data_IF_830752107207
#
_entry.id   IF_830752107207
#
_cell.length_a   1.000
_cell.length_b   1.000
_cell.length_c   1.000
_cell.angle_alpha   90.00
_cell.angle_beta   90.00
_cell.angle_gamma   90.00
#
_symmetry.space_group_name_H-M   'P 1'
#
loop_
_entity.id
_entity.type
_entity.pdbx_description
1 polymer ?
#
# COMPACT_ATOMS: atom_id res chain seq x y z
N UNK A 1 -27.38 -3.38 36.13
CA UNK A 1 -26.03 -4.62 36.33
C UNK A 1 -26.23 -4.59 34.60
N UNK A 2 -25.35 -4.52 33.45
CA UNK A 2 -25.37 -4.70 32.79
C UNK A 2 -24.44 -6.08 32.26
N UNK A 3 -25.03 -6.50 31.59
CA UNK A 3 -24.99 -8.09 30.82
C UNK A 3 -24.08 -7.81 29.37
N UNK A 4 -22.99 -8.06 29.95
CA UNK A 4 -22.11 -7.70 29.09
C UNK A 4 -21.79 -8.93 27.77
N UNK A 5 -22.94 -9.92 27.76
CA UNK A 5 -22.94 -10.59 26.43
C UNK A 5 -23.48 -10.84 25.55
N UNK A 6 -24.31 -9.88 25.22
CA UNK A 6 -25.32 -9.64 23.96
C UNK A 6 -25.02 -8.02 23.38
N UNK A 7 -24.49 -8.13 22.20
CA UNK A 7 -24.44 -7.21 20.86
C UNK A 7 -24.45 -5.70 21.18
N UNK A 8 -24.92 -4.79 22.09
CA UNK A 8 -25.21 -3.65 22.35
C UNK A 8 -24.28 -3.24 24.11
N UNK A 9 -23.30 -3.02 23.34
CA UNK A 9 -21.76 -2.48 24.65
C UNK A 9 -21.94 -1.42 24.41
N UNK A 10 -23.02 -0.20 24.61
CA UNK A 10 -22.99 1.25 24.36
C UNK A 10 -23.25 2.35 25.30
N UNK A 11 -22.75 1.80 26.81
CA UNK A 11 -22.94 3.00 28.33
C UNK A 11 -21.72 2.53 28.98
N UNK A 12 -21.01 1.24 29.02
CA UNK A 12 -20.00 1.16 30.42
C UNK A 12 -19.74 2.25 30.93
N UNK A 13 -19.49 2.35 32.22
CA UNK A 13 -18.30 3.72 33.10
C UNK A 13 -17.74 3.16 33.71
N UNK A 14 -16.27 3.68 34.01
CA UNK A 14 -15.69 3.44 35.31
C UNK A 14 -16.39 3.06 36.75
N UNK A 15 -16.35 2.16 37.26
CA UNK A 15 -17.28 1.78 38.29
C UNK A 15 -18.00 1.09 38.17
N UNK A 16 -18.82 0.42 36.72
CA UNK A 16 -19.82 -0.03 37.06
C UNK A 16 -19.45 -1.66 37.10
N UNK A 17 -20.59 -2.09 37.92
CA UNK A 17 -20.62 -3.57 38.27
C UNK A 17 -21.23 -4.49 37.26
N UNK A 18 -20.01 -5.40 36.15
CA UNK A 18 -20.16 -6.09 34.90
C UNK A 18 -20.35 -8.08 35.50
N UNK A 19 -21.38 -8.61 34.44
CA UNK A 19 -21.17 -9.97 34.58
C UNK A 19 -20.70 -10.57 33.53
N UNK A 20 -19.63 -11.30 33.71
CA UNK A 20 -18.78 -12.01 32.44
C UNK A 20 -19.47 -13.70 32.54
N UNK A 21 -19.48 -14.15 31.52
CA UNK A 21 -19.69 -15.57 31.36
C UNK A 21 -18.20 -15.78 31.25
N UNK A 22 -18.01 -16.95 32.28
CA UNK A 22 -16.78 -17.66 31.84
C UNK A 22 -16.63 -19.15 31.98
N UNK A 23 -16.07 -19.98 30.88
CA UNK A 23 -16.51 -21.52 30.87
C UNK A 23 -15.74 -21.99 31.52
N UNK A 24 -16.24 -22.71 32.35
CA UNK A 24 -15.48 -23.77 33.57
C UNK A 24 -15.45 -24.88 33.46
N UNK A 25 -13.92 -25.04 33.34
CA UNK A 25 -13.50 -26.54 32.77
C UNK A 25 -13.59 -27.73 33.71
N UNK A 26 -14.33 -29.24 33.59
CA UNK A 26 -13.89 -30.17 34.48
C UNK A 26 -12.54 -30.89 34.04
N UNK A 27 -11.90 -31.61 34.61
CA UNK A 27 -10.87 -32.98 33.62
C UNK A 27 -10.66 -32.68 32.20
N UNK A 28 -10.28 -31.11 31.96
CA UNK A 28 -10.35 -30.93 30.61
C UNK A 28 -11.52 -30.62 29.80
N UNK A 29 -12.63 -31.05 30.24
CA UNK A 29 -13.75 -30.95 29.10
C UNK A 29 -15.01 -30.09 30.13
N UNK A 30 -15.47 -29.18 29.15
CA UNK A 30 -16.03 -28.23 29.39
C UNK A 30 -17.50 -28.32 30.39
N UNK A 31 -17.53 -27.75 31.52
CA UNK A 31 -18.75 -28.25 32.37
C UNK A 31 -20.20 -27.44 32.13
N UNK A 32 -19.34 -26.13 32.21
CA UNK A 32 -20.84 -25.43 32.20
C UNK A 32 -20.36 -23.49 32.29
N UNK A 33 -20.89 -22.57 31.96
CA UNK A 33 -20.97 -21.84 31.85
C UNK A 33 -20.48 -20.46 33.28
N UNK A 34 -20.04 -20.13 34.10
CA UNK A 34 -20.65 -19.73 35.48
C UNK A 34 -20.08 -18.26 35.32
N UNK A 35 -21.21 -17.42 35.92
CA UNK A 35 -21.30 -15.77 35.58
C UNK A 35 -21.03 -15.44 37.14
N UNK A 36 -19.35 -14.75 36.62
CA UNK A 36 -18.94 -13.85 37.79
C UNK A 36 -19.09 -12.52 37.72
N UNK A 37 -19.32 -11.72 38.71
CA UNK A 37 -18.99 -10.11 38.83
C UNK A 37 -18.17 -9.55 39.16
N UNK A 38 -17.58 -8.96 38.32
CA UNK A 38 -16.61 -7.79 38.42
C UNK A 38 -16.96 -6.29 38.06
N UNK A 39 -15.52 -5.52 38.95
CA UNK A 39 -16.15 -3.96 38.57
C UNK A 39 -15.22 -3.80 37.73
N UNK A 40 -15.89 -3.00 37.16
CA UNK A 40 -14.85 -1.54 35.56
C UNK A 40 -13.67 -0.98 36.59
N UNK A 41 -12.65 -1.32 36.61
CA UNK A 41 -11.43 0.08 36.65
C UNK A 41 -11.18 0.72 35.47
N UNK A 42 -11.32 0.55 34.57
CA UNK A 42 -10.63 1.41 33.59
C UNK A 42 -11.35 1.17 32.30
N UNK A 43 -11.71 2.08 30.95
CA UNK A 43 -11.93 1.73 30.05
C UNK A 43 -10.81 2.08 29.16
N UNK A 44 -10.56 0.87 28.37
CA UNK A 44 -9.61 1.75 26.75
C UNK A 44 -9.44 2.03 25.72
N UNK A 45 -9.47 2.60 25.06
CA UNK A 45 -9.51 3.14 23.78
C UNK A 45 -9.26 2.23 22.84
N UNK A 46 -10.07 1.54 21.58
CA UNK A 46 -9.93 0.42 20.68
C UNK A 46 -8.56 0.15 19.93
N UNK A 47 -7.44 1.38 20.31
CA UNK A 47 -6.16 1.35 19.64
C UNK A 47 -5.56 0.39 19.45
N UNK A 48 -5.74 -0.40 20.87
CA UNK A 48 -4.37 -0.99 21.75
C UNK A 48 -4.63 -2.46 21.18
N UNK A 49 -6.12 -3.20 20.94
CA UNK A 49 -6.52 -4.54 20.88
C UNK A 49 -7.24 -4.68 20.10
N UNK A 50 -7.26 -5.35 18.96
CA UNK A 50 -8.00 -6.19 17.97
C UNK A 50 -8.38 -7.44 18.65
N UNK A 51 -9.59 -7.52 18.79
CA UNK A 51 -10.45 -8.95 18.63
C UNK A 51 -10.68 -9.20 17.41
N UNK A 52 -9.81 -10.60 17.44
CA UNK A 52 -9.47 -11.40 16.04
C UNK A 52 -10.90 -12.46 15.80
N UNK A 53 -11.62 -12.51 16.87
CA UNK A 53 -12.60 -13.17 17.04
C UNK A 53 -14.12 -12.45 17.09
N UNK A 54 -14.50 -12.95 15.64
CA UNK A 54 -15.79 -12.19 15.07
C UNK A 54 -16.97 -12.69 16.29
N UNK A 55 -16.85 -12.45 16.87
CA UNK A 55 -17.76 -13.05 18.31
C UNK A 55 -17.92 -12.24 19.26
N UNK A 56 -16.61 -11.77 19.34
CA UNK A 56 -16.74 -10.55 20.75
C UNK A 56 -16.08 -9.75 20.32
N UNK A 57 -16.93 -8.33 20.55
CA UNK A 57 -16.40 -6.97 20.50
C UNK A 57 -16.14 -6.60 21.76
N UNK A 58 -15.93 -7.26 22.45
CA UNK A 58 -14.86 -6.68 24.37
C UNK A 58 -13.97 -7.49 24.20
N UNK A 59 -12.87 -6.71 25.01
CA UNK A 59 -11.62 -7.50 25.39
C UNK A 59 -11.42 -7.14 26.60
N UNK A 60 -11.64 -7.81 27.85
CA UNK A 60 -11.43 -8.15 29.29
C UNK A 60 -10.33 -8.03 29.73
N UNK A 61 -9.24 -6.94 30.12
CA UNK A 61 -8.60 -7.00 31.18
C UNK A 61 -8.10 -6.94 32.06
N UNK A 62 -7.44 -7.97 32.92
CA UNK A 62 -7.55 -7.71 34.48
C UNK A 62 -5.80 -8.44 35.13
N UNK A 63 -5.64 -8.61 35.76
CA UNK A 63 -4.67 -8.78 36.58
C UNK A 63 -4.26 -10.49 37.19
N UNK A 64 -3.34 -11.13 36.78
CA UNK A 64 -3.30 -12.42 36.73
C UNK A 64 -3.68 -13.50 37.84
N UNK A 65 -3.55 -12.47 39.45
CA UNK A 65 -4.36 -12.96 40.47
C UNK A 65 -5.63 -12.79 40.48
N UNK A 66 -6.25 -11.83 39.91
CA UNK A 66 -7.95 -12.22 39.97
C UNK A 66 -8.09 -12.86 39.29
N UNK A 67 -7.46 -13.65 37.64
CA UNK A 67 -8.02 -14.11 36.46
C UNK A 67 -7.91 -15.51 37.64
N UNK A 68 -6.47 -16.11 38.02
CA UNK A 68 -6.63 -17.35 39.11
C UNK A 68 -7.97 -17.12 40.01
N UNK A 69 -7.91 -16.17 41.07
CA UNK A 69 -9.00 -16.26 42.09
C UNK A 69 -10.34 -16.65 41.78
N UNK A 70 -10.59 -15.49 40.26
CA UNK A 70 -12.00 -15.62 39.94
C UNK A 70 -12.68 -16.22 38.63
N UNK A 71 -11.32 -16.35 38.09
CA UNK A 71 -11.98 -17.51 37.22
C UNK A 71 -11.56 -18.59 36.79
N UNK A 72 -10.57 -18.97 37.81
CA UNK A 72 -9.84 -20.53 37.96
C UNK A 72 -9.53 -20.60 37.03
N UNK A 73 -8.56 -19.90 35.99
CA UNK A 73 -7.65 -19.83 35.14
C UNK A 73 -6.55 -20.69 35.74
N UNK A 74 -5.98 -21.69 35.16
CA UNK A 74 -4.31 -22.38 35.75
C UNK A 74 -3.91 -22.31 34.68
N UNK A 75 -2.63 -21.91 34.84
CA UNK A 75 -0.92 -21.91 33.84
C UNK A 75 -1.07 -20.62 32.79
N UNK A 76 -0.33 -20.62 31.81
CA UNK A 76 -0.27 -19.69 30.84
C UNK A 76 -0.42 -20.18 29.38
N UNK A 77 -1.22 -19.32 28.98
CA UNK A 77 -1.14 -20.37 26.77
C UNK A 77 -0.90 -18.74 26.29
N UNK A 78 -0.43 -17.93 26.96
CA UNK A 78 0.95 -16.89 25.70
C UNK A 78 2.14 -16.65 26.72
N UNK A 79 3.10 -16.84 26.42
CA UNK A 79 4.21 -15.69 27.22
C UNK A 79 4.83 -14.30 26.38
N UNK A 80 4.54 -13.13 26.25
CA UNK A 80 5.26 -12.26 25.58
C UNK A 80 6.53 -11.98 25.73
N UNK A 81 7.68 -12.61 25.71
CA UNK A 81 8.99 -11.71 25.54
C UNK A 81 9.41 -10.39 24.80
N UNK A 82 9.60 -9.40 25.19
CA UNK A 82 10.06 -8.36 24.76
C UNK A 82 11.33 -7.77 25.19
N UNK A 83 12.45 -7.61 24.03
CA UNK A 83 14.20 -7.84 23.81
C UNK A 83 14.24 -6.02 23.62
N UNK A 84 14.63 -5.44 25.04
CA UNK A 84 14.87 -3.86 24.66
C UNK A 84 16.30 -3.88 23.13
N UNK A 85 16.81 -4.74 23.24
CA UNK A 85 18.19 -4.48 21.91
C UNK A 85 17.74 -5.84 21.26
N UNK A 86 17.65 -5.25 19.65
CA UNK A 86 17.76 -6.69 18.48
C UNK A 86 19.37 -7.06 17.93
N UNK A 87 20.32 -6.83 18.79
CA UNK A 87 21.47 -7.09 19.02
C UNK A 87 21.32 -8.77 19.14
N UNK A 88 20.50 -8.89 20.54
CA UNK A 88 20.39 -10.25 21.98
C UNK A 88 19.55 -11.04 20.81
N UNK A 89 18.45 -10.90 20.06
CA UNK A 89 17.26 -11.32 19.20
C UNK A 89 17.17 -13.06 19.28
N UNK A 90 18.81 -13.17 18.12
CA UNK A 90 19.04 -14.18 17.60
C UNK A 90 19.91 -15.50 18.33
N UNK A 91 20.87 -14.99 19.52
CA UNK A 91 21.13 -15.30 20.83
C UNK A 91 19.61 -16.35 21.12
N UNK A 92 18.76 -14.89 22.04
CA UNK A 92 18.12 -15.71 22.75
C UNK A 92 16.81 -16.51 21.94
N UNK A 93 16.49 -16.73 20.75
CA UNK A 93 15.75 -16.89 19.90
C UNK A 93 16.53 -18.42 19.87
N UNK A 94 17.90 -18.48 19.67
CA UNK A 94 18.07 -19.90 19.43
C UNK A 94 18.46 -20.67 20.67
N UNK A 95 18.41 -20.51 22.21
CA UNK A 95 18.65 -20.81 23.33
C UNK A 95 16.99 -20.94 23.66
N UNK A 96 15.96 -19.92 23.31
CA UNK A 96 14.22 -20.70 23.45
C UNK A 96 14.05 -21.75 22.30
N UNK A 97 14.75 -21.88 21.37
CA UNK A 97 14.24 -23.18 20.37
C UNK A 97 14.61 -23.84 21.21
N UNK A 98 16.49 -24.14 21.69
CA UNK A 98 17.03 -25.19 22.30
C UNK A 98 16.09 -25.66 23.69
N UNK A 99 15.90 -25.24 24.57
CA UNK A 99 14.67 -24.87 25.68
C UNK A 99 13.20 -25.86 25.71
N UNK A 100 12.68 -25.21 24.72
CA UNK A 100 11.69 -26.24 23.50
C UNK A 100 11.59 -27.18 23.46
N UNK A 101 12.54 -28.01 22.57
CA UNK A 101 12.74 -28.62 21.89
C UNK A 101 12.78 -29.82 22.50
N UNK A 102 11.58 -31.03 22.22
CA UNK A 102 11.27 -31.92 22.95
C UNK A 102 9.92 -31.72 23.69
N UNK A 103 9.31 -30.74 23.80
CA UNK A 103 8.27 -29.94 24.71
C UNK A 103 7.12 -30.07 23.38
N UNK A 104 6.21 -31.04 23.09
CA UNK A 104 5.10 -30.87 22.03
C UNK A 104 3.84 -30.12 22.79
N UNK A 105 3.94 -29.50 23.62
CA UNK A 105 3.08 -28.48 23.86
C UNK A 105 3.23 -27.38 23.79
N UNK A 106 4.39 -26.86 23.53
CA UNK A 106 5.25 -25.10 23.55
C UNK A 106 5.73 -25.25 21.85
N UNK A 107 5.09 -23.73 21.60
CA UNK A 107 5.05 -23.35 20.40
C UNK A 107 5.75 -21.86 20.52
N UNK A 108 7.27 -21.51 19.62
CA UNK A 108 7.59 -20.53 19.44
C UNK A 108 7.21 -19.60 18.25
N UNK A 109 6.58 -18.67 18.69
CA UNK A 109 5.93 -17.98 17.76
C UNK A 109 7.66 -16.18 17.57
N UNK A 110 7.95 -16.70 16.31
CA UNK A 110 9.42 -15.22 16.27
C UNK A 110 8.65 -14.16 15.53
N UNK A 111 8.53 -13.10 16.15
CA UNK A 111 7.78 -11.81 15.11
C UNK A 111 8.25 -11.70 14.56
N UNK A 112 10.10 -12.01 14.18
CA UNK A 112 10.98 -11.54 13.73
C UNK A 112 10.68 -11.95 12.16
N UNK A 113 10.42 -13.52 12.32
CA UNK A 113 10.16 -14.26 11.26
C UNK A 113 8.76 -14.12 10.57
N UNK A 114 7.86 -14.08 11.43
CA UNK A 114 6.54 -13.66 11.03
C UNK A 114 6.25 -12.47 10.26
N UNK A 115 7.27 -11.11 10.56
CA UNK A 115 7.25 -9.98 10.15
C UNK A 115 8.00 -10.57 8.74
N UNK A 116 9.21 -11.01 9.03
CA UNK A 116 9.89 -11.58 7.69
C UNK A 116 9.09 -12.13 6.44
N UNK A 117 7.89 -13.19 7.34
CA UNK A 117 7.70 -14.07 5.98
C UNK A 117 6.18 -12.43 5.36
N UNK A 118 5.86 -11.95 5.97
CA UNK A 118 4.65 -10.98 5.57
C UNK A 118 5.46 -10.36 5.02
N UNK A 119 6.84 -9.75 5.46
CA UNK A 119 7.19 -8.62 3.98
C UNK A 119 7.71 -9.67 2.67
N UNK A 120 8.28 -10.77 3.01
CA UNK A 120 8.05 -11.10 1.52
C UNK A 120 7.57 -11.51 1.26
N UNK A 121 6.04 -12.10 1.12
CA UNK A 121 4.89 -12.08 0.67
C UNK A 121 4.37 -10.89 -0.11
N UNK A 122 4.41 -9.56 0.78
CA UNK A 122 4.23 -8.66 0.58
C UNK A 122 5.32 -8.68 -1.03
N UNK A 123 6.37 -8.43 -0.67
CA UNK A 123 7.22 -8.22 -1.98
C UNK A 123 7.27 -8.98 -3.05
N UNK A 124 6.70 -10.08 -2.62
CA UNK A 124 6.42 -11.18 -4.33
C UNK A 124 5.06 -10.37 -4.71
N UNK A 125 3.84 -10.21 -4.27
CA UNK A 125 2.70 -9.31 -4.62
C UNK A 125 3.29 -7.85 -5.12
N UNK A 126 4.02 -7.16 -4.67
CA UNK A 126 4.41 -5.97 -5.25
C UNK A 126 5.33 -5.80 -6.71
N UNK A 127 5.90 -7.02 -6.27
CA UNK A 127 6.76 -7.42 -7.79
C UNK A 127 6.22 -7.50 -8.98
N UNK A 128 4.89 -8.47 -8.19
CA UNK A 128 3.94 -8.58 -9.78
C UNK A 128 3.30 -7.33 -10.42
N UNK A 129 2.77 -6.47 -9.61
CA UNK A 129 2.36 -5.46 -9.57
C UNK A 129 3.19 -4.23 -10.56
N UNK A 130 4.32 -4.03 -10.09
CA UNK A 130 5.38 -3.43 -10.62
C UNK A 130 6.04 -3.71 -12.10
N UNK A 131 6.33 -5.42 -12.44
CA UNK A 131 6.02 -5.74 -13.97
C UNK A 131 5.12 -5.52 -14.50
N UNK A 132 3.70 -5.36 -13.88
CA UNK A 132 2.32 -5.43 -14.74
C UNK A 132 2.54 -3.05 -15.03
N UNK A 133 3.11 -2.78 -14.11
CA UNK A 133 3.53 -1.11 -14.55
C UNK A 133 4.24 -1.30 -15.13
N UNK A 134 5.28 -1.60 -15.67
CA UNK A 134 6.91 -1.60 -16.28
C UNK A 134 6.19 -1.96 -18.11
N UNK A 135 5.40 -2.89 -18.00
CA UNK A 135 4.60 -3.35 -19.23
C UNK A 135 3.80 -2.39 -19.93
N UNK A 136 2.75 -1.81 -19.02
CA UNK A 136 2.03 -0.63 -19.58
C UNK A 136 2.84 0.61 -19.82
N UNK A 137 3.83 0.96 -18.90
CA UNK A 137 5.04 1.65 -19.13
C UNK A 137 5.65 1.69 -20.47
N UNK A 138 6.11 1.20 -20.93
CA UNK A 138 6.81 0.61 -21.98
C UNK A 138 5.62 0.58 -23.00
N UNK A 139 4.52 0.20 -23.38
CA UNK A 139 3.26 0.33 -24.27
C UNK A 139 3.23 1.58 -24.35
N UNK A 140 2.97 2.47 -23.29
CA UNK A 140 3.14 4.10 -23.31
C UNK A 140 4.13 5.25 -23.88
N UNK A 141 5.07 4.65 -23.90
CA UNK A 141 6.53 4.98 -23.89
C UNK A 141 5.89 4.99 -25.82
N UNK A 142 6.33 3.35 -26.30
CA UNK A 142 6.16 3.23 -28.30
C UNK A 142 4.86 4.00 -28.09
N UNK A 143 3.96 3.96 -27.76
CA UNK A 143 2.65 4.80 -28.18
C UNK A 143 2.91 6.60 -28.51
N UNK A 144 3.53 7.19 -27.00
CA UNK A 144 3.92 8.62 -27.81
C UNK A 144 5.04 8.56 -28.60
N UNK A 145 5.58 7.76 -29.10
CA UNK A 145 6.62 8.06 -30.05
C UNK A 145 5.74 7.78 -31.38
N UNK A 146 4.78 6.63 -31.65
CA UNK A 146 4.09 6.52 -32.46
C UNK A 146 3.07 8.12 -32.99
N UNK A 147 2.57 8.55 -32.31
CA UNK A 147 1.79 9.93 -32.21
C UNK A 147 2.41 10.58 -32.39
N UNK A 148 3.64 11.24 -31.80
CA UNK A 148 4.67 12.10 -32.10
C UNK A 148 4.67 12.14 -33.57
N UNK A 149 5.63 10.77 -34.12
CA UNK A 149 6.09 10.64 -35.21
C UNK A 149 4.64 10.87 -36.76
N UNK A 150 3.56 10.55 -35.91
CA UNK A 150 2.21 10.49 -36.80
C UNK A 150 1.68 11.79 -37.13
N UNK A 151 1.93 12.83 -35.53
CA UNK A 151 1.89 14.20 -35.87
C UNK A 151 2.54 15.18 -36.86
N UNK A 152 3.98 14.63 -36.92
CA UNK A 152 4.91 15.30 -37.94
C UNK A 152 4.32 15.13 -39.44
N UNK A 153 3.76 13.81 -39.34
CA UNK A 153 3.89 13.47 -40.79
C UNK A 153 2.24 14.12 -41.35
N UNK A 154 1.23 14.20 -40.78
CA UNK A 154 0.12 14.54 -41.13
C UNK A 154 0.16 16.01 -41.37
N UNK A 155 1.18 16.88 -40.48
CA UNK A 155 1.24 18.60 -41.23
C UNK A 155 2.69 18.67 -41.70
N UNK A 156 3.06 17.31 -42.51
CA UNK A 156 4.31 17.52 -43.46
C UNK A 156 4.14 18.84 -44.49
N UNK A 157 2.68 18.85 -44.84
CA UNK A 157 2.85 19.90 -45.70
C UNK A 157 2.69 21.54 -45.25
N UNK A 158 2.14 21.71 -44.38
CA UNK A 158 2.21 22.64 -43.90
C UNK A 158 3.70 23.03 -43.15
N UNK A 159 4.69 22.14 -42.71
CA UNK A 159 5.85 22.62 -42.07
C UNK A 159 6.74 22.80 -43.53
N UNK A 160 6.03 21.95 -44.89
CA UNK A 160 7.06 22.40 -45.89
C UNK A 160 6.61 23.94 -46.55
N UNK A 161 5.75 24.40 -46.64
CA UNK A 161 5.49 25.73 -46.83
C UNK A 161 6.22 26.98 -45.67
N UNK A 162 5.75 26.30 -44.29
CA UNK A 162 7.30 27.24 -43.36
C UNK A 162 8.52 27.19 -44.19
N UNK A 163 8.97 26.15 -44.77
CA UNK A 163 10.28 26.21 -45.16
C UNK A 163 10.47 26.98 -46.55
N UNK A 164 9.14 27.01 -47.27
CA UNK A 164 9.48 27.79 -48.90
C UNK A 164 9.33 29.32 -48.20
N UNK A 165 9.03 29.81 -47.50
CA UNK A 165 8.61 30.86 -46.72
C UNK A 165 9.78 31.46 -45.97
N UNK A 166 10.68 30.60 -46.18
CA UNK A 166 12.62 31.07 -45.81
C UNK A 166 12.30 30.53 -44.21
N UNK A 167 11.46 29.67 -43.15
CA UNK A 167 11.68 28.90 -42.02
C UNK A 167 13.24 28.41 -41.80
N UNK A 168 14.15 28.41 -41.46
CA UNK A 168 15.77 27.61 -40.77
C UNK A 168 14.97 25.96 -40.93
N UNK A 169 15.61 25.08 -41.02
CA UNK A 169 15.52 23.65 -40.13
C UNK A 169 15.67 24.13 -38.96
N UNK A 170 16.40 24.57 -37.89
CA UNK A 170 16.76 24.90 -36.58
C UNK A 170 15.96 25.45 -36.45
N UNK A 171 14.93 26.24 -36.50
CA UNK A 171 13.72 27.05 -36.29
C UNK A 171 12.25 26.10 -36.26
N UNK A 172 12.28 25.18 -37.23
CA UNK A 172 11.49 24.01 -37.62
C UNK A 172 11.53 23.27 -36.12
N UNK A 173 12.68 22.83 -35.95
CA UNK A 173 13.16 21.98 -35.14
C UNK A 173 12.52 22.70 -33.71
N UNK A 174 13.09 23.88 -33.28
CA UNK A 174 12.79 24.47 -31.87
C UNK A 174 11.30 24.27 -31.62
N UNK A 175 10.43 25.03 -33.30
CA UNK A 175 8.63 24.60 -32.89
C UNK A 175 8.76 23.49 -32.41
N UNK A 176 8.86 22.26 -33.15
CA UNK A 176 8.09 21.04 -32.90
C UNK A 176 8.75 20.36 -31.36
N UNK A 177 9.75 20.83 -30.92
CA UNK A 177 10.76 20.62 -29.60
C UNK A 177 9.60 21.57 -28.32
N UNK A 178 9.60 22.57 -28.82
CA UNK A 178 8.48 23.42 -28.10
C UNK A 178 6.70 23.53 -27.74
N UNK A 179 6.59 22.56 -28.82
CA UNK A 179 5.11 21.91 -29.04
C UNK A 179 5.03 20.71 -27.79
N UNK A 180 6.32 20.07 -28.22
CA UNK A 180 6.25 18.43 -27.79
C UNK A 180 6.47 18.57 -26.46
N UNK A 181 7.20 19.96 -25.41
CA UNK A 181 7.22 19.97 -24.56
C UNK A 181 6.15 20.80 -23.58
N UNK A 182 5.25 21.32 -24.31
CA UNK A 182 3.88 21.91 -23.68
C UNK A 182 3.21 20.95 -23.53
N UNK A 183 2.87 19.59 -24.72
CA UNK A 183 2.37 18.47 -24.47
C UNK A 183 2.81 17.64 -23.49
N UNK A 184 4.12 17.54 -23.54
CA UNK A 184 4.47 16.64 -21.72
C UNK A 184 4.55 17.11 -20.48
N UNK A 185 4.22 18.53 -20.12
CA UNK A 185 4.35 19.52 -19.41
C UNK A 185 2.45 18.91 -18.79
N UNK A 186 1.44 19.29 -19.85
CA UNK A 186 -0.05 19.09 -19.58
C UNK A 186 -0.12 17.59 -19.43
N UNK A 187 0.29 16.99 -20.08
CA UNK A 187 0.44 15.42 -19.47
C UNK A 187 0.77 15.13 -17.76
N UNK A 188 1.86 15.72 -17.55
CA UNK A 188 2.03 15.67 -16.54
C UNK A 188 0.86 15.91 -15.17
N UNK A 189 0.86 17.48 -15.64
CA UNK A 189 -0.14 17.82 -14.91
C UNK A 189 -1.83 17.28 -15.15
N UNK A 190 -2.19 16.66 -15.90
CA UNK A 190 -3.28 15.65 -15.98
C UNK A 190 -3.03 14.64 -14.91
N UNK A 191 -1.61 14.38 -15.63
CA UNK A 191 -1.53 12.76 -14.87
C UNK A 191 -1.44 12.88 -13.57
N UNK A 192 -0.30 13.80 -12.83
CA UNK A 192 -1.13 14.13 -11.25
C UNK A 192 -2.28 14.39 -10.71
N UNK A 193 -3.13 14.96 -11.32
CA UNK A 193 -4.58 15.26 -10.72
C UNK A 193 -5.34 13.93 -11.16
N UNK A 194 -5.26 13.73 -12.07
CA UNK A 194 -6.02 11.44 -12.00
C UNK A 194 -5.63 10.63 -11.41
N UNK A 195 -4.35 10.90 -11.07
CA UNK A 195 -3.63 9.44 -10.36
C UNK A 195 -4.17 10.37 -8.80
N UNK A 196 -3.78 11.61 -8.32
CA UNK A 196 -4.29 11.62 -7.06
C UNK A 196 -5.59 11.62 -6.58
N UNK A 197 -6.89 11.93 -7.33
CA UNK A 197 -8.36 11.35 -7.21
C UNK A 197 -8.37 10.42 -7.38
N UNK A 198 -7.64 9.35 -8.45
CA UNK A 198 -8.10 7.90 -8.47
C UNK A 198 -7.24 7.12 -7.30
N UNK A 199 -6.25 7.44 -6.65
CA UNK A 199 -5.54 6.97 -4.92
C UNK A 199 -6.80 7.28 -4.16
N UNK A 200 -7.33 8.67 -4.42
CA UNK A 200 -8.06 8.86 -3.33
C UNK A 200 -9.35 8.50 -3.05
N UNK A 201 -10.01 7.91 -4.30
CA UNK A 201 -11.53 7.08 -4.69
C UNK A 201 -11.30 5.84 -4.10
N UNK A 202 -9.93 5.23 -4.81
CA UNK A 202 -9.19 3.86 -4.49
C UNK A 202 -8.69 3.49 -2.43
N UNK A 203 -8.36 4.53 -2.10
CA UNK A 203 -8.36 4.83 -0.39
C UNK A 203 -9.57 4.39 -0.04
N UNK A 204 -10.68 5.49 -0.20
CA UNK A 204 -12.15 5.64 0.61
C UNK A 204 -12.84 4.50 0.24
N UNK A 205 -12.96 3.86 -0.78
CA UNK A 205 -13.62 2.27 -1.27
C UNK A 205 -13.26 1.54 -0.28
N UNK A 206 -11.65 1.00 0.02
CA UNK A 206 -11.28 0.05 0.46
C UNK A 206 -10.60 0.06 2.13
N UNK A 207 -10.78 1.60 2.40
CA UNK A 207 -10.78 1.92 4.03
C UNK A 207 -12.73 1.21 4.58
N UNK A 208 -13.33 1.44 3.92
CA UNK A 208 -14.71 0.83 4.28
C UNK A 208 -14.62 -0.29 4.38
N UNK A 209 -14.26 -1.25 3.85
CA UNK A 209 -14.16 -3.10 3.23
C UNK A 209 -12.96 -4.07 3.63
N UNK A 210 -12.25 -3.04 3.63
CA UNK A 210 -11.28 -4.18 3.82
C UNK A 210 -10.01 -3.81 4.86
N UNK A 211 -9.55 -2.83 5.06
CA UNK A 211 -8.89 -2.21 5.79
C UNK A 211 -8.73 -1.01 6.59
N UNK A 212 -9.66 -0.44 7.45
CA UNK A 212 -9.84 0.60 8.35
C UNK A 212 -8.89 1.45 8.85
N UNK A 213 -7.87 0.69 8.94
CA UNK A 213 -6.47 1.19 9.65
C UNK A 213 -5.40 1.90 8.39
N UNK A 214 -5.86 1.70 7.27
CA UNK A 214 -4.92 2.06 6.39
C UNK A 214 -4.74 3.68 5.96
N UNK A 215 -3.49 4.29 5.90
CA UNK A 215 -3.23 5.42 6.04
C UNK A 215 -2.86 5.92 4.22
N UNK A 216 -3.44 7.48 4.29
CA UNK A 216 -3.04 7.74 2.59
C UNK A 216 -1.81 8.41 3.02
N UNK A 217 -0.75 7.95 2.76
CA UNK A 217 0.49 8.31 2.41
C UNK A 217 1.29 8.46 0.77
N UNK A 218 1.33 9.68 0.32
CA UNK A 218 1.67 9.96 -0.86
C UNK A 218 2.63 10.53 -0.46
N UNK A 219 3.98 10.07 -1.34
CA UNK A 219 5.56 10.49 -1.03
C UNK A 219 5.65 11.73 -2.28
N UNK A 220 5.53 12.81 -1.95
CA UNK A 220 5.77 13.87 -2.86
C UNK A 220 6.84 14.18 -3.98
N UNK A 221 8.06 13.09 -3.37
CA UNK A 221 9.63 13.13 -3.99
C UNK A 221 8.85 12.18 -4.59
N UNK A 222 8.45 11.11 -4.34
CA UNK A 222 8.13 9.64 -5.93
C UNK A 222 7.50 10.82 -7.01
N UNK A 223 6.52 11.57 -6.57
CA UNK A 223 5.43 11.97 -7.76
C UNK A 223 7.04 12.99 -8.43
N UNK A 224 7.90 13.64 -8.20
CA UNK A 224 9.14 14.92 -8.44
C UNK A 224 9.67 13.62 -9.32
N UNK A 225 10.23 13.17 -8.60
CA UNK A 225 11.28 11.79 -9.73
C UNK A 225 10.61 11.55 -10.67
N UNK A 226 8.88 10.43 -10.78
CA UNK A 226 8.43 10.52 -11.67
C UNK A 226 7.87 11.53 -13.10
N UNK A 227 7.77 12.31 -12.49
CA UNK A 227 7.09 13.74 -12.98
C UNK A 227 8.57 14.06 -14.27
N UNK A 228 9.63 14.21 -13.39
CA UNK A 228 10.69 14.05 -14.51
C UNK A 228 11.63 13.09 -15.45
N UNK A 229 11.11 12.19 -14.57
CA UNK A 229 11.22 10.76 -16.04
C UNK A 229 10.19 11.18 -17.03
N UNK A 230 9.00 11.38 -16.94
CA UNK A 230 8.12 11.64 -17.85
C UNK A 230 8.29 12.66 -19.09
N UNK A 231 8.88 13.98 -18.41
CA UNK A 231 8.83 14.76 -19.11
C UNK A 231 10.37 14.57 -19.80
N UNK A 232 11.19 13.77 -19.34
CA UNK A 232 12.38 13.55 -20.51
C UNK A 232 11.88 12.74 -21.46
N UNK A 233 11.14 11.45 -20.98
CA UNK A 233 10.27 10.95 -22.40
C UNK A 233 10.14 11.29 -23.04
N UNK A 234 8.88 12.62 -23.34
CA UNK A 234 7.98 13.29 -24.19
C UNK A 234 9.39 14.08 -24.82
N UNK A 235 10.51 14.45 -23.79
CA UNK A 235 11.36 15.50 -25.28
C UNK A 235 12.06 14.86 -25.63
N UNK A 236 12.73 13.21 -25.62
CA UNK A 236 13.12 12.60 -26.43
C UNK A 236 12.43 11.97 -27.58
N UNK A 237 11.17 11.94 -26.98
CA UNK A 237 10.00 11.64 -28.37
C UNK A 237 9.88 12.81 -29.23
N UNK A 238 9.87 13.75 -28.87
CA UNK A 238 10.07 15.30 -29.27
C UNK A 238 11.55 15.22 -30.35
N UNK A 239 12.30 14.97 -29.52
CA UNK A 239 13.54 15.14 -30.52
C UNK A 239 13.75 14.31 -31.50
N UNK A 240 12.89 12.81 -30.91
CA UNK A 240 13.18 11.87 -32.36
C UNK A 240 12.04 12.21 -33.49
N UNK A 241 11.28 13.14 -33.29
CA UNK A 241 10.45 13.35 -34.30
C UNK A 241 10.74 14.71 -35.31
N UNK A 242 11.44 15.29 -34.55
CA UNK A 242 11.86 16.55 -34.97
C UNK A 242 13.41 16.11 -35.83
N UNK A 243 14.41 15.04 -35.89
CA UNK A 243 15.24 14.64 -36.22
C UNK A 243 14.57 14.33 -37.68
N UNK A 244 13.55 13.54 -37.38
CA UNK A 244 12.80 12.65 -38.60
C UNK A 244 12.25 13.53 -40.18
N UNK A 245 11.97 14.96 -40.16
CA UNK A 245 12.46 15.93 -40.88
C UNK A 245 13.26 16.55 -41.27
N UNK A 246 14.61 16.63 -40.52
CA UNK A 246 15.82 17.12 -41.41
C UNK A 246 16.83 16.20 -41.94
N UNK A 247 16.49 14.73 -41.76
CA UNK A 247 16.72 13.82 -42.05
C UNK A 247 16.14 13.59 -43.93
N UNK A 248 16.01 13.85 -44.09
CA UNK A 248 14.35 13.40 -45.55
C UNK A 248 15.18 14.75 -46.23
N UNK A 249 15.42 14.04 -47.32
CA UNK A 249 15.47 15.62 -48.52
C UNK A 249 14.28 16.15 -49.47
N UNK A 250 14.61 17.57 -49.15
CA UNK A 250 13.82 17.99 -50.47
C UNK A 250 12.64 17.49 -51.55
N UNK A 251 14.06 16.82 -51.46
CA UNK A 251 13.53 16.04 -53.42
C UNK A 251 12.66 15.11 -52.78
N UNK A 252 12.72 13.94 -52.21
CA UNK A 252 11.69 13.16 -51.49
C UNK A 252 10.86 13.72 -50.78
N UNK A 253 10.52 14.82 -50.64
CA UNK A 253 9.00 15.42 -50.32
C UNK A 253 8.37 16.09 -51.12
N UNK A 254 8.76 16.11 -52.59
CA UNK A 254 8.18 16.75 -53.55
C UNK A 254 7.88 15.46 -54.44
N UNK A 255 8.59 14.29 -54.23
CA UNK A 255 8.43 13.07 -55.18
C UNK A 255 7.57 12.11 -54.28
N UNK A 256 7.26 12.24 -53.16
CA UNK A 256 5.57 11.61 -52.58
C UNK A 256 4.41 12.50 -52.58
N UNK A 257 4.33 13.52 -53.16
CA UNK A 257 3.27 14.57 -54.23
C UNK A 257 2.67 13.96 -55.45
N UNK A 258 3.32 13.23 -55.96
CA UNK A 258 3.07 13.11 -56.91
C UNK A 258 2.44 11.38 -56.96
#
# INVERSE_FOLDING_TARGET
MQNVNYNNYTNLKVGDNIEIEVPVFKKGKFAYTATKKVKVGAILKEKFFQVKDGMLSLAIIMDNKTAEQKLNFKGYQEIKIKLDSKKSYDYVEKNLKSLIKGKPNLNLISYKEELNKVKQSNRKTSLVLYCFVGIVALVSIVNIFNIMGMNVILRKKELNMLRAVGMSKRELSEMIECKGNIYGISSVVMGIILGSIGTYIFYICTRKNLMPNMTWNISITLIIFMSLIVLGICFIASLSASKLINNKSIVDSIRDIE
#
